data_IF_771643586070
#
_entry.id   IF_771643586070
#
_cell.length_a   1.000
_cell.length_b   1.000
_cell.length_c   1.000
_cell.angle_alpha   90.00
_cell.angle_beta   90.00
_cell.angle_gamma   90.00
#
_symmetry.space_group_name_H-M   'P 1'
#
loop_
_entity.id
_entity.type
_entity.pdbx_description
1 polymer ?
#
# COMPACT_ATOMS: atom_id res chain seq x y z
N UNK A 1 -10.39 0.52 61.80
CA UNK A 1 -10.98 1.58 61.06
C UNK A 1 -9.34 2.62 60.34
N UNK A 2 -8.96 2.34 59.05
CA UNK A 2 -7.83 3.05 58.80
C UNK A 2 -8.07 4.50 58.02
N UNK A 3 -7.79 5.42 58.80
CA UNK A 3 -7.57 7.03 57.58
C UNK A 3 -6.82 7.43 57.49
N UNK A 4 -6.13 7.00 56.30
CA UNK A 4 -5.15 8.11 56.22
C UNK A 4 -4.76 8.84 54.94
N UNK A 5 -4.51 9.90 54.79
CA UNK A 5 -4.81 11.21 53.97
C UNK A 5 -4.39 10.53 52.83
N UNK A 6 -4.67 11.01 51.29
CA UNK A 6 -3.73 11.13 50.15
C UNK A 6 -3.95 12.31 49.63
N UNK A 7 -3.46 13.11 49.45
CA UNK A 7 -3.07 14.83 49.17
C UNK A 7 -3.56 14.76 47.42
N UNK A 8 -4.01 15.76 47.14
CA UNK A 8 -4.29 15.81 46.03
C UNK A 8 -3.25 17.09 45.27
N UNK A 9 -2.53 16.23 44.23
CA UNK A 9 -1.76 17.75 42.90
C UNK A 9 -2.94 16.66 41.88
N UNK A 10 -3.44 17.89 41.41
CA UNK A 10 -3.96 18.02 40.16
C UNK A 10 -2.60 18.14 38.84
N UNK A 11 -2.39 17.19 38.56
CA UNK A 11 -1.40 17.73 36.96
C UNK A 11 -2.30 16.74 35.92
N UNK A 12 -2.92 17.68 35.45
CA UNK A 12 -4.03 17.25 33.94
C UNK A 12 -2.61 17.17 32.90
N UNK A 13 -1.93 16.71 32.85
CA UNK A 13 -1.35 15.89 31.55
C UNK A 13 -2.33 15.49 30.68
N UNK A 14 -2.84 16.66 29.68
CA UNK A 14 -3.09 16.56 28.25
C UNK A 14 -2.39 15.30 27.76
N UNK A 15 -2.57 14.46 27.80
CA UNK A 15 -1.71 13.17 26.80
C UNK A 15 -2.65 13.42 25.54
N UNK A 16 -1.57 14.57 24.66
CA UNK A 16 -1.90 14.32 22.90
C UNK A 16 -2.48 13.30 22.50
N UNK A 17 -3.74 12.93 22.18
CA UNK A 17 -4.40 11.54 21.49
C UNK A 17 -3.47 10.91 20.60
N UNK A 18 -3.44 9.59 21.15
CA UNK A 18 -2.76 8.89 20.58
C UNK A 18 -3.49 8.68 18.53
N UNK A 19 -2.72 9.36 17.64
CA UNK A 19 -3.13 9.56 16.26
C UNK A 19 -2.24 8.46 16.18
N UNK A 20 -2.93 7.06 15.49
CA UNK A 20 -1.97 6.03 15.01
C UNK A 20 -3.39 6.29 13.92
N UNK A 21 -2.63 5.99 12.44
CA UNK A 21 -3.02 6.44 11.12
C UNK A 21 -2.64 5.49 9.95
N UNK A 22 -3.48 5.18 9.35
CA UNK A 22 -3.33 5.01 7.99
C UNK A 22 -2.80 5.96 7.30
N UNK A 23 -2.12 5.67 5.64
CA UNK A 23 -0.97 6.20 5.25
C UNK A 23 -1.44 5.30 3.62
N UNK A 24 -1.84 6.40 2.82
CA UNK A 24 -2.36 5.72 1.30
C UNK A 24 -1.91 6.87 0.55
N UNK A 25 -1.41 6.36 -0.82
CA UNK A 25 -0.22 7.38 -1.53
C UNK A 25 -0.78 6.57 -2.59
N UNK A 26 -0.97 7.87 -3.71
CA UNK A 26 -1.03 7.44 -4.79
C UNK A 26 0.00 7.94 -5.76
N UNK A 27 0.48 6.69 -7.02
CA UNK A 27 1.36 7.68 -7.69
C UNK A 27 1.41 8.31 -9.22
N UNK A 28 0.28 9.10 -8.42
CA UNK A 28 -0.63 9.96 -9.95
C UNK A 28 0.37 10.84 -9.99
N UNK A 29 0.71 11.17 -11.21
CA UNK A 29 1.73 12.52 -11.38
C UNK A 29 0.85 14.03 -12.08
N UNK A 30 1.42 14.90 -11.38
CA UNK A 30 0.51 15.73 -11.26
C UNK A 30 1.21 17.04 -12.71
N UNK A 31 0.07 17.23 -13.89
CA UNK A 31 0.81 17.91 -14.93
C UNK A 31 0.46 19.07 -14.23
N UNK A 32 1.43 19.67 -14.68
CA UNK A 32 1.50 21.07 -14.93
C UNK A 32 1.19 22.04 -16.11
N UNK A 33 -0.41 22.38 -16.52
CA UNK A 33 -0.73 22.93 -17.24
C UNK A 33 -2.07 23.74 -16.89
N UNK A 34 -1.42 24.99 -17.69
CA UNK A 34 -2.99 26.29 -17.10
C UNK A 34 -4.32 26.00 -17.61
N UNK A 35 -5.25 25.93 -16.61
CA UNK A 35 -6.24 27.05 -16.64
C UNK A 35 -7.42 25.85 -17.96
N UNK A 36 -8.30 25.77 -17.62
CA UNK A 36 -9.77 25.98 -17.73
C UNK A 36 -10.44 25.15 -16.58
N UNK A 37 -11.62 26.19 -16.08
CA UNK A 37 -12.96 25.82 -15.23
C UNK A 37 -14.02 25.25 -15.72
N UNK A 38 -13.98 23.80 -14.96
CA UNK A 38 -15.49 23.25 -14.92
C UNK A 38 -15.69 22.51 -13.66
N UNK A 39 -16.80 22.29 -12.97
CA UNK A 39 -16.67 21.68 -11.51
C UNK A 39 -17.18 19.72 -11.95
N UNK A 40 -16.79 19.35 -10.59
CA UNK A 40 -17.49 17.82 -10.42
C UNK A 40 -16.15 16.71 -10.72
N UNK A 41 -15.61 16.09 -9.61
CA UNK A 41 -14.85 14.69 -9.44
C UNK A 41 -13.64 15.07 -9.38
N UNK A 42 -13.02 14.72 -8.82
CA UNK A 42 -11.48 14.35 -8.00
C UNK A 42 -10.48 13.96 -9.51
N UNK A 43 -10.33 14.46 -10.52
CA UNK A 43 -9.69 14.25 -11.36
C UNK A 43 -8.05 14.88 -11.60
N UNK A 44 -7.59 13.86 -10.31
CA UNK A 44 -6.04 13.62 -10.88
C UNK A 44 -5.66 13.49 -12.49
N UNK A 45 -5.50 14.05 -13.13
CA UNK A 45 -5.57 13.70 -14.63
C UNK A 45 -4.07 12.67 -14.60
N UNK A 46 -4.27 11.44 -14.76
CA UNK A 46 -3.16 9.96 -14.90
C UNK A 46 -1.77 10.65 -15.36
N UNK A 47 -0.62 10.97 -15.05
CA UNK A 47 0.49 10.93 -15.64
C UNK A 47 0.83 9.69 -16.80
N UNK A 48 0.40 9.84 -17.95
CA UNK A 48 1.00 9.10 -18.78
C UNK A 48 1.89 8.46 -18.94
N UNK A 49 3.21 8.70 -18.37
CA UNK A 49 3.99 7.99 -18.06
C UNK A 49 4.34 7.16 -16.83
N UNK A 50 3.19 7.33 -15.84
CA UNK A 50 3.47 5.75 -15.22
C UNK A 50 2.54 4.73 -15.63
N UNK A 51 2.93 3.30 -15.05
CA UNK A 51 2.04 2.45 -15.19
C UNK A 51 0.53 2.58 -15.00
N UNK A 52 -0.45 2.00 -15.86
CA UNK A 52 -1.56 2.06 -15.37
C UNK A 52 -2.08 1.10 -14.15
N UNK A 53 -3.28 1.45 -13.49
CA UNK A 53 -3.55 1.06 -12.37
C UNK A 53 -3.42 -1.05 -12.54
N UNK A 54 -3.75 -1.30 -13.76
CA UNK A 54 -4.02 -2.41 -14.29
C UNK A 54 -2.41 -2.74 -14.02
N UNK A 55 -1.97 -2.17 -14.52
CA UNK A 55 -0.10 -2.45 -15.10
C UNK A 55 0.25 -3.14 -13.62
N UNK A 56 -0.32 -2.31 -12.64
CA UNK A 56 0.45 -1.85 -10.88
C UNK A 56 0.22 -3.67 -10.66
N UNK A 57 -1.44 -3.88 -10.72
CA UNK A 57 -2.40 -4.89 -10.22
C UNK A 57 -1.88 -6.62 -10.52
N UNK A 58 -1.54 -6.19 -11.85
CA UNK A 58 -1.64 -7.33 -12.63
C UNK A 58 0.19 -7.87 -12.08
N UNK A 59 1.05 -6.89 -11.80
CA UNK A 59 2.65 -7.37 -11.62
C UNK A 59 2.04 -7.70 -10.18
N UNK A 60 1.46 -7.21 -9.24
CA UNK A 60 1.28 -7.41 -7.85
C UNK A 60 0.93 -9.16 -7.75
N UNK A 61 -0.38 -9.33 -8.60
CA UNK A 61 -1.17 -10.23 -8.86
C UNK A 61 0.07 -11.43 -9.43
N UNK A 62 1.26 -11.40 -9.77
CA UNK A 62 2.08 -12.84 -10.23
C UNK A 62 2.62 -13.10 -9.18
N UNK A 63 2.38 -12.62 -7.80
CA UNK A 63 2.81 -13.24 -6.52
C UNK A 63 1.39 -13.98 -5.94
N UNK A 64 0.39 -14.18 -6.36
CA UNK A 64 -0.69 -14.93 -5.71
C UNK A 64 -0.73 -16.20 -5.59
N UNK A 65 -0.63 -16.74 -4.42
CA UNK A 65 -0.37 -17.95 -4.04
C UNK A 65 1.05 -18.10 -3.32
N UNK A 66 1.52 -16.42 -2.90
CA UNK A 66 3.25 -17.25 -2.40
C UNK A 66 2.86 -16.95 -0.67
N UNK A 67 3.26 -17.86 -0.05
CA UNK A 67 3.51 -18.12 1.28
C UNK A 67 3.57 -16.62 2.18
N UNK A 68 3.18 -16.87 3.22
CA UNK A 68 3.85 -15.14 3.77
C UNK A 68 5.36 -15.89 4.87
N UNK A 69 6.20 -14.65 4.34
CA UNK A 69 7.36 -15.50 5.44
C UNK A 69 8.14 -13.63 5.63
N UNK A 70 8.12 -13.35 7.05
CA UNK A 70 8.49 -12.01 7.71
C UNK A 70 9.80 -11.95 6.70
N UNK A 71 9.96 -10.46 6.87
CA UNK A 71 11.54 -10.00 6.30
C UNK A 71 11.92 -10.35 4.84
N UNK A 72 11.67 -11.45 3.98
CA UNK A 72 11.19 -11.48 2.82
C UNK A 72 10.68 -10.41 1.64
N UNK A 73 11.89 -9.67 0.69
CA UNK A 73 11.46 -8.52 0.09
C UNK A 73 11.10 -9.50 -1.12
N UNK A 74 11.20 -10.54 -2.11
CA UNK A 74 11.37 -10.67 -3.38
C UNK A 74 12.74 -10.45 -4.48
N UNK A 75 13.69 -9.91 -3.14
CA UNK A 75 15.28 -9.65 -3.82
C UNK A 75 15.86 -9.75 -2.98
N UNK A 76 16.94 -10.48 -3.73
CA UNK A 76 18.68 -10.57 -2.95
C UNK A 76 19.25 -9.06 -2.87
N UNK A 77 19.65 -8.89 -1.65
CA UNK A 77 20.39 -7.16 -1.03
C UNK A 77 19.53 -6.40 -1.01
N UNK A 78 17.81 -6.49 -0.72
CA UNK A 78 17.19 -5.45 -0.96
C UNK A 78 17.46 -4.68 0.13
N UNK A 79 18.26 -4.76 1.48
CA UNK A 79 19.07 -3.56 2.59
C UNK A 79 19.83 -3.53 2.41
N UNK A 80 21.42 -3.54 1.20
CA UNK A 80 22.06 -3.24 1.20
C UNK A 80 22.24 -1.87 -0.23
N UNK A 81 22.69 -0.89 -0.14
CA UNK A 81 22.36 0.89 -0.74
C UNK A 81 23.11 0.22 -2.17
N UNK A 82 22.46 0.42 -3.66
CA UNK A 82 22.60 0.51 -4.88
C UNK A 82 22.98 -1.38 -5.42
N UNK A 83 22.53 -1.97 -4.28
CA UNK A 83 22.18 -3.49 -4.56
C UNK A 83 20.90 -3.97 -4.14
N UNK A 84 20.18 -4.71 -5.34
CA UNK A 84 18.70 -5.49 -5.43
C UNK A 84 18.72 -6.27 -6.06
N UNK A 85 19.33 -7.46 -6.27
CA UNK A 85 18.72 -8.45 -7.47
C UNK A 85 17.50 -9.20 -7.25
N UNK A 86 16.97 -9.07 -8.07
CA UNK A 86 15.11 -9.78 -7.96
C UNK A 86 15.80 -11.13 -8.00
N UNK A 87 15.00 -11.87 -7.75
CA UNK A 87 14.42 -13.25 -7.65
C UNK A 87 13.36 -13.65 -8.10
N UNK A 88 13.47 -15.01 -9.30
CA UNK A 88 12.37 -15.33 -9.96
C UNK A 88 11.36 -15.74 -9.07
N UNK A 89 9.79 -15.31 -9.86
CA UNK A 89 9.25 -16.20 -9.05
C UNK A 89 8.58 -17.26 -8.03
N UNK A 90 9.25 -18.32 -8.99
CA UNK A 90 9.26 -19.42 -8.57
C UNK A 90 10.51 -19.40 -7.09
N UNK A 91 11.43 -18.97 -7.31
CA UNK A 91 11.77 -18.75 -5.70
C UNK A 91 11.60 -17.56 -4.59
N UNK A 92 10.68 -16.81 -5.51
CA UNK A 92 9.85 -16.23 -4.30
C UNK A 92 8.80 -16.89 -3.63
N UNK A 93 8.05 -18.00 -4.05
CA UNK A 93 7.00 -18.68 -3.76
C UNK A 93 7.62 -19.26 -2.71
N UNK A 94 8.48 -20.32 -3.08
CA UNK A 94 9.55 -21.17 -2.11
C UNK A 94 10.06 -20.53 -0.72
N UNK A 95 10.12 -19.16 -1.07
CA UNK A 95 10.78 -18.45 0.49
C UNK A 95 9.98 -18.08 1.22
N UNK A 96 8.96 -17.87 0.24
CA UNK A 96 7.51 -16.55 0.95
C UNK A 96 7.93 -15.01 0.87
N UNK A 97 6.97 -14.24 1.10
CA UNK A 97 7.32 -12.63 0.41
C UNK A 97 6.46 -12.95 1.92
N UNK A 98 6.67 -11.01 2.35
CA UNK A 98 5.87 -10.25 3.19
C UNK A 98 4.99 -8.88 3.12
N UNK A 99 4.25 -8.82 3.68
CA UNK A 99 3.65 -7.41 3.28
C UNK A 99 3.95 -6.38 2.29
N UNK A 100 5.37 -5.43 3.48
CA UNK A 100 6.26 -4.70 2.24
C UNK A 100 6.76 -5.04 1.49
N UNK A 101 6.95 -6.22 1.28
CA UNK A 101 7.92 -6.72 0.10
C UNK A 101 6.81 -7.01 -1.08
N UNK A 102 5.65 -7.52 -0.95
CA UNK A 102 4.81 -7.47 -1.79
C UNK A 102 4.74 -6.16 -2.75
N UNK A 103 4.99 -5.18 -1.88
CA UNK A 103 5.01 -3.90 -2.62
C UNK A 103 6.22 -3.46 -3.45
N UNK A 104 6.77 -3.78 -2.13
CA UNK A 104 8.78 -3.84 -3.07
C UNK A 104 9.15 -4.09 -4.40
N UNK A 105 8.65 -5.66 -3.90
CA UNK A 105 8.51 -6.42 -5.58
C UNK A 105 7.90 -6.01 -6.52
N UNK A 106 6.84 -5.01 -6.16
CA UNK A 106 5.69 -4.92 -7.63
C UNK A 106 6.53 -3.41 -8.19
N UNK A 107 6.75 -3.07 -7.18
CA UNK A 107 7.26 -1.41 -7.50
C UNK A 107 8.63 -1.57 -8.11
N UNK A 108 9.74 -2.16 -7.80
CA UNK A 108 10.97 -2.77 -8.50
C UNK A 108 10.97 -2.89 -9.54
N UNK A 109 10.01 -4.09 -9.55
CA UNK A 109 9.68 -4.96 -10.81
C UNK A 109 9.27 -4.02 -11.97
N UNK A 110 8.35 -2.98 -11.70
CA UNK A 110 8.09 -1.89 -12.61
C UNK A 110 9.13 -0.74 -13.15
N UNK A 111 10.08 -1.13 -11.85
CA UNK A 111 11.29 0.10 -12.50
C UNK A 111 10.93 1.47 -11.68
N UNK A 112 9.91 1.35 -10.45
CA UNK A 112 9.45 2.89 -9.68
C UNK A 112 11.25 2.81 -9.16
N UNK A 113 11.32 4.21 -8.82
CA UNK A 113 12.07 4.86 -7.72
C UNK A 113 11.65 5.75 -6.67
N UNK A 114 12.11 6.21 -6.09
CA UNK A 114 11.73 6.97 -4.61
C UNK A 114 12.86 7.96 -4.34
N UNK A 115 12.54 8.97 -3.80
CA UNK A 115 13.42 10.14 -2.97
C UNK A 115 12.61 10.39 -2.08
N UNK A 116 13.51 11.31 -0.68
CA UNK A 116 12.67 11.51 0.44
C UNK A 116 12.12 10.97 1.72
N UNK A 117 11.81 10.06 1.27
CA UNK A 117 12.14 8.71 2.36
C UNK A 117 12.76 8.62 3.42
N UNK A 118 12.76 8.08 4.74
CA UNK A 118 13.46 7.83 5.69
C UNK A 118 14.89 6.96 4.78
N UNK A 119 14.30 5.94 4.08
CA UNK A 119 15.18 5.43 3.57
C UNK A 119 14.73 4.38 2.87
N UNK A 120 15.37 4.06 1.57
CA UNK A 120 14.90 3.23 0.09
C UNK A 120 15.48 2.96 -0.66
N UNK A 121 15.50 1.68 -1.53
CA UNK A 121 16.69 0.97 -2.35
C UNK A 121 15.86 0.43 -3.07
N UNK A 122 15.23 0.65 -4.64
CA UNK A 122 15.32 1.69 -4.62
C UNK A 122 13.99 2.46 -4.25
N UNK A 123 12.79 1.20 -3.30
CA UNK A 123 12.07 2.04 -3.41
C UNK A 123 11.92 1.77 -1.88
N UNK A 124 10.93 1.93 -0.82
CA UNK A 124 11.16 2.01 0.65
C UNK A 124 10.75 0.55 1.03
N UNK A 125 11.69 -0.32 1.50
CA UNK A 125 11.70 -1.36 2.02
C UNK A 125 10.73 -1.86 2.58
N UNK A 126 10.58 -1.14 3.94
CA UNK A 126 9.87 -1.89 4.74
C UNK A 126 8.88 -0.37 5.21
N UNK A 127 7.43 -1.12 5.75
CA UNK A 127 6.47 -0.16 6.18
C UNK A 127 6.77 1.17 6.53
N UNK A 128 7.60 1.00 8.15
CA UNK A 128 8.22 2.27 9.24
C UNK A 128 9.08 3.08 7.72
N UNK A 129 9.54 2.58 7.08
CA UNK A 129 10.10 4.24 5.64
C UNK A 129 8.74 4.30 5.37
N UNK A 130 7.71 4.03 4.49
CA UNK A 130 6.89 3.94 4.26
C UNK A 130 5.77 5.27 4.94
N UNK A 131 5.76 4.60 6.04
CA UNK A 131 4.89 5.77 7.53
C UNK A 131 6.14 7.17 7.12
N UNK A 132 7.07 7.40 7.07
CA UNK A 132 7.79 8.92 6.75
C UNK A 132 7.48 9.65 5.41
N UNK A 133 6.80 9.49 4.80
CA UNK A 133 6.28 9.69 3.67
C UNK A 133 6.16 11.45 4.21
N UNK A 134 6.28 12.32 2.95
CA UNK A 134 5.67 13.77 2.99
C UNK A 134 6.18 14.42 2.10
N UNK A 135 5.66 15.78 1.95
CA UNK A 135 5.72 16.67 0.48
C UNK A 135 7.26 16.32 -0.44
N UNK A 136 8.30 16.32 0.96
CA UNK A 136 9.36 16.10 -0.07
C UNK A 136 9.62 14.96 -0.85
N UNK A 137 8.54 13.78 -0.38
CA UNK A 137 8.66 12.57 -0.86
C UNK A 137 8.56 12.18 -2.42
N UNK A 138 9.11 12.25 -3.31
CA UNK A 138 9.20 12.31 -4.85
C UNK A 138 9.24 10.68 -5.55
N UNK A 139 8.61 10.78 -6.61
CA UNK A 139 8.52 9.02 -7.01
C UNK A 139 8.96 9.47 -8.54
N UNK A 140 10.13 8.29 -9.15
CA UNK A 140 10.61 8.26 -10.19
C UNK A 140 10.29 7.29 -10.96
N UNK A 141 9.06 7.16 -12.56
CA UNK A 141 8.98 6.13 -13.55
C UNK A 141 9.44 6.80 -14.77
N UNK A 142 10.20 5.99 -15.38
CA UNK A 142 11.23 6.32 -16.88
C UNK A 142 11.26 7.40 -17.26
N UNK A 143 11.67 7.88 -16.38
CA UNK A 143 12.57 9.35 -15.84
C UNK A 143 11.89 10.56 -15.94
N UNK A 144 10.42 10.28 -15.23
CA UNK A 144 9.76 11.26 -15.22
C UNK A 144 9.32 11.13 -13.52
N UNK A 145 9.81 12.36 -13.06
CA UNK A 145 9.34 12.25 -11.60
C UNK A 145 8.44 13.24 -11.17
N UNK A 146 7.31 12.52 -10.27
CA UNK A 146 6.52 13.15 -9.63
C UNK A 146 6.50 13.12 -8.25
N UNK A 147 5.73 14.09 -7.17
CA UNK A 147 5.48 14.04 -5.78
C UNK A 147 5.15 12.88 -5.71
N UNK A 148 4.95 12.31 -4.29
CA UNK A 148 3.99 11.02 -4.05
C UNK A 148 2.74 11.91 -3.51
N UNK A 149 1.41 11.54 -3.67
CA UNK A 149 0.62 12.31 -3.21
C UNK A 149 -0.22 11.37 -2.15
N UNK A 150 -0.17 11.87 -1.09
CA UNK A 150 -1.00 11.47 0.23
C UNK A 150 -2.33 11.71 -0.07
N UNK A 151 -3.11 10.62 -0.03
CA UNK A 151 -4.51 11.07 0.02
C UNK A 151 -4.95 11.00 1.57
N UNK A 152 -4.43 10.49 2.31
CA UNK A 152 -4.83 10.48 4.30
C UNK A 152 -3.20 10.28 4.65
N UNK A 153 -2.64 10.86 6.32
CA UNK A 153 -2.35 10.10 6.69
C UNK A 153 -2.41 10.52 8.07
N UNK A 154 -2.09 9.70 9.43
CA UNK A 154 -2.24 9.72 10.73
C UNK A 154 -3.86 9.75 11.16
N UNK A 155 -4.70 9.27 9.98
CA UNK A 155 -6.37 9.07 10.45
C UNK A 155 -6.38 6.97 10.47
N UNK A 156 -7.01 7.06 12.07
CA UNK A 156 -7.72 5.48 12.52
C UNK A 156 -8.61 4.95 11.23
N UNK A 157 -8.69 3.69 11.46
CA UNK A 157 -9.54 3.28 10.18
C UNK A 157 -10.76 3.04 10.67
N UNK A 158 -11.09 3.46 12.12
CA UNK A 158 -12.42 3.71 12.72
C UNK A 158 -13.06 4.60 12.16
N UNK A 159 -12.28 5.81 12.01
CA UNK A 159 -12.42 7.27 11.77
C UNK A 159 -12.64 7.20 10.36
N UNK A 160 -12.17 6.74 9.61
CA UNK A 160 -12.06 6.87 7.74
C UNK A 160 -11.41 5.67 7.39
N UNK A 161 -12.47 4.74 6.79
CA UNK A 161 -12.12 3.49 5.90
C UNK A 161 -11.04 3.53 5.28
N UNK A 162 -9.72 2.52 4.86
CA UNK A 162 -8.42 2.17 4.57
C UNK A 162 -9.27 3.11 2.96
N UNK A 163 -9.97 2.71 2.33
CA UNK A 163 -10.48 2.44 1.19
C UNK A 163 -10.73 4.19 0.44
N UNK A 164 -10.82 5.43 1.66
CA UNK A 164 -11.58 6.53 1.42
C UNK A 164 -10.73 7.37 1.32
N UNK A 165 -10.69 8.33 0.49
CA UNK A 165 -9.67 9.57 0.42
C UNK A 165 -10.18 10.78 1.25
N UNK A 166 -9.61 11.86 1.76
CA UNK A 166 -10.06 12.64 3.04
C UNK A 166 -11.33 13.72 2.19
N UNK A 167 -11.50 13.37 0.96
CA UNK A 167 -12.75 14.21 0.12
C UNK A 167 -13.93 13.48 0.19
N UNK A 168 -13.26 11.76 0.64
CA UNK A 168 -15.00 10.94 0.28
C UNK A 168 -15.21 10.18 -0.49
N UNK A 169 -14.31 10.74 -1.43
CA UNK A 169 -13.70 9.69 -2.94
C UNK A 169 -12.89 8.32 -2.61
N UNK A 170 -13.05 7.74 -3.34
CA UNK A 170 -12.34 6.20 -3.35
C UNK A 170 -11.10 6.59 -3.57
N UNK A 171 -9.78 5.90 -3.05
CA UNK A 171 -8.33 6.12 -3.16
C UNK A 171 -8.67 5.35 -4.50
N UNK A 172 -7.49 5.51 -5.45
CA UNK A 172 -7.38 4.89 -6.75
C UNK A 172 -6.63 3.60 -7.20
N UNK A 173 -7.27 2.59 -7.82
CA UNK A 173 -6.95 1.71 -8.24
C UNK A 173 -5.14 1.36 -7.98
N UNK A 174 -4.86 0.23 -7.92
CA UNK A 174 -3.17 0.33 -7.77
C UNK A 174 -1.82 1.09 -6.66
N UNK A 175 -2.89 1.93 -6.23
CA UNK A 175 -2.05 2.75 -4.65
C UNK A 175 -1.54 1.84 -3.90
N UNK A 176 -0.59 1.91 -3.07
CA UNK A 176 0.06 1.37 -2.14
C UNK A 176 -0.76 1.86 -0.48
N UNK A 177 -0.85 1.30 0.13
CA UNK A 177 -1.55 1.26 1.59
C UNK A 177 -0.42 0.70 2.44
N UNK A 178 -0.57 1.40 3.36
CA UNK A 178 0.26 1.18 4.78
C UNK A 178 -0.36 1.52 5.89
N UNK A 179 -0.97 0.34 6.76
CA UNK A 179 -1.29 0.94 8.13
C UNK A 179 -0.35 0.29 9.19
N UNK A 180 -0.47 1.81 9.74
CA UNK A 180 0.38 1.35 11.13
C UNK A 180 -0.61 0.73 12.01
N UNK A 181 0.25 -0.41 12.63
CA UNK A 181 -0.26 -1.16 13.99
C UNK A 181 0.18 -0.80 15.23
N UNK A 182 -0.54 0.06 16.21
CA UNK A 182 0.42 0.49 17.00
C UNK A 182 0.57 -1.13 18.54
N UNK A 183 0.11 -2.33 18.11
CA UNK A 183 -0.18 -3.01 18.68
C UNK A 183 -0.04 -4.69 18.29
N UNK A 184 1.05 -4.19 16.93
CA UNK A 184 1.71 -5.48 16.41
C UNK A 184 2.37 -5.13 14.69
N UNK A 185 2.03 -5.86 14.16
CA UNK A 185 3.27 -5.40 13.03
C UNK A 185 2.36 -4.33 11.92
N UNK A 186 2.89 -3.19 11.31
CA UNK A 186 2.18 -2.61 10.53
C UNK A 186 2.05 -3.03 9.23
N UNK A 187 1.27 -3.13 8.51
CA UNK A 187 1.13 -3.98 7.52
C UNK A 187 1.07 -2.98 6.17
N UNK A 188 1.13 -3.57 4.64
CA UNK A 188 1.36 -2.82 3.31
C UNK A 188 0.26 -3.57 2.52
N UNK A 189 -0.31 -2.97 1.39
CA UNK A 189 -0.55 -3.77 -0.01
C UNK A 189 -1.05 -3.08 -0.72
N UNK A 190 -1.47 -3.55 -2.07
CA UNK A 190 -1.91 -2.74 -3.43
C UNK A 190 -3.51 -2.69 -3.27
N UNK A 191 -4.53 -1.62 -3.43
CA UNK A 191 -5.67 -1.97 -3.62
C UNK A 191 -6.20 -2.08 -5.31
N UNK A 192 -7.22 -2.56 -5.19
CA UNK A 192 -7.30 -3.07 -6.92
C UNK A 192 -8.88 -2.04 -6.85
N UNK A 193 -9.32 -1.62 -6.01
CA UNK A 193 -10.63 -1.00 -6.42
C UNK A 193 -11.76 -1.52 -6.12
N UNK A 194 -13.25 -1.33 -6.22
CA UNK A 194 -14.27 -1.66 -5.91
C UNK A 194 -15.01 -2.88 -7.00
N UNK A 195 -15.06 -3.69 -6.42
CA UNK A 195 -15.93 -5.29 -7.21
C UNK A 195 -16.79 -6.02 -6.65
N UNK A 196 -17.91 -6.21 -6.61
CA UNK A 196 -19.77 -6.33 -6.70
C UNK A 196 -19.31 -7.86 -5.96
N UNK A 197 -18.42 -8.84 -6.59
CA UNK A 197 -18.51 -9.73 -6.13
C UNK A 197 -16.80 -10.42 -6.72
N UNK A 198 -16.93 -11.38 -6.13
CA UNK A 198 -15.82 -12.62 -6.55
C UNK A 198 -15.26 -13.02 -7.89
N UNK A 199 -16.82 -13.18 -8.75
CA UNK A 199 -16.91 -13.14 -10.24
C UNK A 199 -16.12 -12.29 -11.07
N UNK A 200 -16.35 -10.70 -10.18
CA UNK A 200 -16.25 -10.18 -11.30
C UNK A 200 -14.66 -9.31 -10.65
N UNK A 201 -14.35 -9.88 -9.70
CA UNK A 201 -12.29 -10.12 -9.70
C UNK A 201 -11.66 -10.78 -10.47
N UNK A 202 -12.34 -12.24 -10.22
CA UNK A 202 -11.87 -13.49 -11.39
C UNK A 202 -11.38 -13.01 -12.35
N UNK A 203 -12.87 -12.20 -13.02
CA UNK A 203 -12.93 -11.66 -14.45
C UNK A 203 -11.97 -10.24 -14.83
N UNK A 204 -12.22 -9.26 -13.66
CA UNK A 204 -11.26 -8.48 -13.98
C UNK A 204 -9.39 -8.75 -14.15
N UNK A 205 -9.28 -10.11 -13.27
CA UNK A 205 -7.59 -9.97 -13.11
C UNK A 205 -7.07 -10.97 -14.20
N UNK A 206 -8.32 -11.62 -14.99
CA UNK A 206 -8.17 -12.45 -16.25
C UNK A 206 -8.06 -11.44 -17.63
N UNK A 207 -8.94 -10.10 -17.57
CA UNK A 207 -8.71 -9.38 -18.85
C UNK A 207 -7.46 -8.36 -18.66
N UNK A 208 -6.92 -8.06 -17.42
CA UNK A 208 -5.84 -7.66 -17.25
C UNK A 208 -4.17 -8.56 -17.41
N UNK A 209 -4.45 -10.14 -17.76
CA UNK A 209 -3.30 -10.59 -17.99
C UNK A 209 -3.06 -11.56 -16.99
N UNK A 210 -4.04 -11.76 -15.97
CA UNK A 210 -3.31 -12.62 -14.73
C UNK A 210 -3.36 -14.06 -15.08
N UNK A 211 -2.68 -14.84 -14.91
CA UNK A 211 -1.88 -16.64 -15.10
C UNK A 211 -3.23 -16.78 -14.43
N UNK A 212 -4.52 -17.41 -15.12
CA UNK A 212 -5.69 -18.00 -14.80
C UNK A 212 -5.07 -19.33 -13.81
N UNK A 213 -4.00 -20.05 -13.85
CA UNK A 213 -3.73 -20.99 -12.69
C UNK A 213 -3.29 -20.42 -11.34
N UNK A 214 -2.84 -19.15 -11.04
CA UNK A 214 -3.22 -18.20 -9.96
C UNK A 214 -4.01 -17.59 -9.60
N UNK A 215 -5.03 -18.07 -10.26
CA UNK A 215 -6.83 -17.05 -10.26
C UNK A 215 -7.27 -18.43 -9.48
N UNK A 216 -7.60 -18.75 -7.97
CA UNK A 216 -8.45 -20.21 -7.79
C UNK A 216 -9.17 -20.06 -6.25
N UNK A 217 -9.72 -20.20 -5.26
CA UNK A 217 -10.41 -20.59 -4.52
C UNK A 217 -9.69 -19.97 -3.12
N UNK A 218 -7.90 -20.42 -2.90
CA UNK A 218 -7.38 -19.98 -2.29
C UNK A 218 -6.73 -18.65 -2.02
N UNK A 219 -6.33 -18.23 -3.34
CA UNK A 219 -5.44 -16.89 -3.79
C UNK A 219 -6.56 -15.79 -4.24
N UNK A 220 -8.19 -15.89 -4.34
CA UNK A 220 -9.16 -15.24 -4.04
C UNK A 220 -10.45 -15.05 -3.25
N UNK A 221 -10.50 -14.45 -2.54
CA UNK A 221 -11.26 -15.20 -1.62
C UNK A 221 -11.73 -13.47 -0.76
N UNK A 222 -12.71 -13.94 0.19
CA UNK A 222 -13.33 -12.99 0.93
C UNK A 222 -12.41 -12.84 2.30
N UNK A 223 -11.47 -13.64 2.81
CA UNK A 223 -10.13 -13.33 3.57
C UNK A 223 -10.86 -13.14 5.11
N UNK A 224 -12.18 -14.01 5.32
CA UNK A 224 -12.67 -13.70 6.66
C UNK A 224 -13.66 -12.43 7.08
N UNK A 225 -13.49 -11.86 6.08
CA UNK A 225 -14.19 -10.41 6.36
C UNK A 225 -15.70 -10.30 6.22
N UNK A 226 -16.13 -9.24 5.83
CA UNK A 226 -17.71 -9.14 5.62
C UNK A 226 -17.90 -8.62 3.88
N UNK A 227 -17.05 -9.76 3.21
CA UNK A 227 -17.14 -9.80 1.94
C UNK A 227 -17.77 -8.08 1.26
N UNK A 228 -16.52 -7.31 1.08
CA UNK A 228 -16.85 -6.34 1.14
C UNK A 228 -17.05 -5.46 -0.51
N UNK A 229 -16.93 -4.63 -0.69
CA UNK A 229 -16.91 -4.24 -2.06
C UNK A 229 -15.39 -3.54 -2.55
N UNK A 230 -14.49 -3.44 -1.55
CA UNK A 230 -13.23 -3.07 -1.41
C UNK A 230 -12.58 -3.88 -1.67
N UNK A 231 -11.65 -4.49 -3.02
CA UNK A 231 -10.72 -5.19 -2.71
C UNK A 231 -9.15 -5.07 -3.23
N UNK A 232 -8.46 -6.03 -2.66
CA UNK A 232 -6.76 -5.76 -2.49
C UNK A 232 -5.23 -6.71 -2.57
N UNK A 233 -4.74 -6.75 -3.32
CA UNK A 233 -3.86 -8.10 -2.98
C UNK A 233 -2.64 -7.48 -1.85
N UNK A 234 -2.43 -8.61 -0.92
CA UNK A 234 -2.34 -8.74 0.26
C UNK A 234 -0.67 -9.71 0.41
N UNK A 235 0.27 -9.49 0.88
CA UNK A 235 0.51 -11.53 1.25
C UNK A 235 0.31 -11.28 2.86
N UNK A 236 -0.59 -12.34 2.91
CA UNK A 236 -0.77 -12.73 3.94
C UNK A 236 -1.25 -14.18 4.38
N UNK A 237 -0.57 -14.83 5.57
CA UNK A 237 -0.83 -16.40 5.98
C UNK A 237 0.31 -17.33 5.27
N UNK A 238 -0.93 -18.38 5.03
CA UNK A 238 0.50 -19.75 4.36
C UNK A 238 -0.38 -19.65 3.26
N UNK A 239 -1.65 -19.16 2.74
CA UNK A 239 -2.18 -19.10 0.97
C UNK A 239 -1.69 -17.90 0.03
N UNK A 240 -0.89 -16.84 1.13
CA UNK A 240 -0.30 -16.05 0.54
C UNK A 240 -1.54 -14.72 -0.02
#
# INVERSE_FOLDING_TARGET
MHFMFKKSKILKKLGAGFMAGLCAFSMLGSSVSGAITANAASTSTENSAFPSSDTVIAKAATLLGTPYTFGNKGYWYAYNQGQYTPLSVQTINNLGIDCSGLVYYTLTQLGYKTSGFSWNNPVPVDTDHWLTVSDNCTITYDGVTSKVDVEKQNIKTTDRPYWECADGSNITPGSVVVAENPSGIDHAWIYMGEFDSRSDVVSYLKSIGVSESLINSKTVGDGKGAGGTHWRIEANGSEG
#
